data_IF_520797481907
#
_entry.id   IF_520797481907
#
_cell.length_a   1.000
_cell.length_b   1.000
_cell.length_c   1.000
_cell.angle_alpha   90.00
_cell.angle_beta   90.00
_cell.angle_gamma   90.00
#
_symmetry.space_group_name_H-M   'P 1'
#
loop_
_entity.id
_entity.type
_entity.pdbx_description
1 polymer ?
#
# COMPACT_ATOMS: atom_id res chain seq x y z
N UNK A 1 55.37 15.55 -3.36
CA UNK A 1 54.42 14.08 -2.99
C UNK A 1 53.81 14.74 -1.68
N UNK A 2 52.57 14.67 -1.85
CA UNK A 2 51.32 14.73 -2.04
C UNK A 2 50.24 15.95 -1.61
N UNK A 3 49.52 16.65 -3.09
CA UNK A 3 48.75 17.27 -2.33
C UNK A 3 47.22 16.93 -2.42
N UNK A 4 46.80 16.63 -1.38
CA UNK A 4 45.80 16.17 -0.41
C UNK A 4 44.87 16.83 -1.23
N UNK A 5 43.70 16.50 -2.24
CA UNK A 5 42.81 16.92 -2.89
C UNK A 5 41.93 17.67 -2.07
N UNK A 6 40.81 18.95 -1.21
CA UNK A 6 40.04 19.39 -0.83
C UNK A 6 38.97 17.93 -0.63
N UNK A 7 38.23 17.81 0.11
CA UNK A 7 37.38 16.97 0.14
C UNK A 7 35.90 17.26 0.00
N UNK A 8 35.58 17.13 -1.11
CA UNK A 8 34.01 17.89 -1.43
C UNK A 8 33.27 17.83 -0.33
N UNK A 9 32.35 19.02 -0.07
CA UNK A 9 31.07 19.50 0.26
C UNK A 9 30.17 18.36 0.62
N UNK A 10 29.42 17.40 2.02
CA UNK A 10 28.77 16.72 1.35
C UNK A 10 27.12 17.57 1.21
N UNK A 11 27.42 17.48 -0.32
CA UNK A 11 25.66 17.91 -0.46
C UNK A 11 24.41 17.88 -0.05
N UNK A 12 23.96 19.27 0.80
CA UNK A 12 22.75 18.84 2.02
C UNK A 12 21.90 18.23 1.24
N UNK A 13 21.35 16.84 1.68
CA UNK A 13 20.53 16.17 1.39
C UNK A 13 18.75 16.84 1.11
N UNK A 14 18.91 18.39 2.22
CA UNK A 14 18.12 18.99 1.57
C UNK A 14 17.16 19.53 0.23
N UNK A 15 18.10 19.09 -0.74
CA UNK A 15 17.45 19.24 -2.30
C UNK A 15 16.54 18.15 -2.89
N UNK A 16 17.16 16.77 -2.34
CA UNK A 16 16.27 15.55 -2.30
C UNK A 16 14.92 15.77 -1.61
N UNK A 17 14.68 16.52 -0.72
CA UNK A 17 13.61 16.51 -0.20
C UNK A 17 12.51 17.39 -0.95
N UNK A 18 12.60 18.04 -1.66
CA UNK A 18 11.70 19.57 -2.09
C UNK A 18 10.90 18.97 -3.61
N UNK A 19 10.95 18.08 -4.09
CA UNK A 19 9.94 18.15 -5.08
C UNK A 19 9.17 16.38 -5.38
N UNK A 20 8.28 16.29 -3.93
CA UNK A 20 7.09 15.37 -4.52
C UNK A 20 5.65 16.04 -5.34
N UNK A 21 6.10 16.99 -6.11
CA UNK A 21 4.74 17.45 -7.15
C UNK A 21 5.09 16.72 -8.37
N UNK A 22 6.22 16.23 -8.68
CA UNK A 22 6.60 15.77 -10.57
C UNK A 22 6.40 14.42 -10.53
N UNK A 23 5.87 13.84 -9.80
CA UNK A 23 5.83 12.09 -9.98
C UNK A 23 4.88 11.95 -11.20
N UNK A 24 5.53 12.69 -12.46
CA UNK A 24 4.39 12.01 -13.74
C UNK A 24 3.30 10.73 -13.51
N UNK A 25 2.08 10.62 -13.59
CA UNK A 25 1.33 9.64 -13.20
C UNK A 25 1.66 8.58 -14.68
N UNK A 26 2.44 7.54 -13.75
CA UNK A 26 2.20 6.74 -15.00
C UNK A 26 1.10 6.05 -15.21
N UNK A 27 0.41 6.51 -15.77
CA UNK A 27 -1.27 5.43 -16.27
C UNK A 27 -0.75 4.18 -16.74
N UNK A 28 0.14 3.48 -15.94
CA UNK A 28 0.28 2.10 -16.51
C UNK A 28 -0.76 1.52 -17.58
N UNK A 29 -0.97 0.77 -18.11
CA UNK A 29 -1.83 0.21 -19.48
C UNK A 29 -2.46 -0.58 -18.81
N UNK A 30 -3.43 -0.73 -18.17
CA UNK A 30 -4.57 -1.68 -17.69
C UNK A 30 -3.88 -2.96 -17.31
N UNK A 31 -3.64 -3.64 -16.55
CA UNK A 31 -3.36 -4.71 -16.38
C UNK A 31 -4.16 -5.89 -16.26
N UNK A 32 -4.46 -7.35 -16.32
CA UNK A 32 -5.10 -7.99 -16.28
C UNK A 32 -6.00 -8.01 -14.70
N UNK A 33 -5.41 -7.29 -13.71
CA UNK A 33 -5.38 -7.33 -12.38
C UNK A 33 -6.51 -6.22 -12.36
N UNK A 34 -6.45 -5.24 -13.21
CA UNK A 34 -7.06 -4.04 -13.35
C UNK A 34 -8.63 -4.70 -13.42
N UNK A 35 -8.89 -5.47 -14.11
CA UNK A 35 -9.68 -6.05 -14.86
C UNK A 35 -10.75 -6.91 -14.10
N UNK A 36 -9.89 -7.75 -12.66
CA UNK A 36 -10.50 -8.80 -12.13
C UNK A 36 -10.87 -7.90 -10.96
N UNK A 37 -10.42 -6.86 -10.55
CA UNK A 37 -10.89 -5.90 -9.06
C UNK A 37 -12.20 -5.61 -9.44
N UNK A 38 -12.14 -4.69 -11.14
CA UNK A 38 -13.16 -3.94 -11.58
C UNK A 38 -14.78 -5.40 -11.44
N UNK A 39 -13.70 -6.51 -12.70
CA UNK A 39 -14.80 -7.15 -12.19
C UNK A 39 -15.76 -7.77 -10.72
N UNK A 40 -14.52 -8.09 -10.06
CA UNK A 40 -15.56 -8.75 -8.38
C UNK A 40 -15.68 -7.79 -7.60
N UNK A 41 -15.78 -6.46 -7.85
CA UNK A 41 -16.36 -4.71 -7.49
C UNK A 41 -17.81 -4.92 -7.88
N UNK A 42 -17.95 -5.42 -9.24
CA UNK A 42 -19.07 -5.05 -9.83
C UNK A 42 -20.32 -6.58 -10.12
N UNK A 43 -19.52 -7.51 -9.81
CA UNK A 43 -20.48 -9.16 -9.27
C UNK A 43 -19.85 -9.07 -8.12
N UNK A 44 -21.07 -9.06 -7.29
CA UNK A 44 -20.92 -9.39 -5.54
C UNK A 44 -19.90 -10.45 -5.01
N UNK A 45 -18.94 -9.17 -4.17
CA UNK A 45 -17.74 -10.14 -3.82
C UNK A 45 -18.26 -11.68 -3.61
N UNK A 46 -17.60 -12.56 -4.40
CA UNK A 46 -17.89 -13.77 -3.93
C UNK A 46 -17.38 -13.75 -2.47
N UNK A 47 -17.88 -15.25 -1.79
CA UNK A 47 -17.43 -15.46 -0.65
C UNK A 47 -16.26 -15.69 -0.35
N UNK A 48 -16.02 -14.37 0.51
CA UNK A 48 -14.83 -13.92 0.57
C UNK A 48 -13.69 -14.69 1.24
N UNK A 49 -12.95 -15.19 0.44
CA UNK A 49 -11.91 -16.06 1.38
C UNK A 49 -10.65 -15.32 1.49
N UNK A 50 -10.59 -15.10 2.78
CA UNK A 50 -9.08 -14.04 3.11
C UNK A 50 -8.16 -14.21 1.98
N UNK A 51 -7.24 -14.90 1.40
CA UNK A 51 -6.66 -14.97 0.06
C UNK A 51 -7.12 -14.17 -0.98
N UNK A 52 -8.35 -14.44 -1.47
CA UNK A 52 -9.12 -13.84 -2.16
C UNK A 52 -9.01 -11.99 -1.82
N UNK A 53 -9.45 -11.60 -0.99
CA UNK A 53 -9.33 -9.85 0.22
C UNK A 53 -7.38 -9.49 -0.21
N UNK A 54 -6.42 -10.55 0.28
CA UNK A 54 -5.14 -9.96 0.46
C UNK A 54 -4.95 -10.04 -1.40
N UNK A 55 -4.93 -11.01 -2.32
CA UNK A 55 -4.65 -10.73 -3.32
C UNK A 55 -5.49 -9.71 -4.33
N UNK A 56 -6.62 -9.13 -3.64
CA UNK A 56 -7.13 -8.03 -4.02
C UNK A 56 -6.31 -6.54 -3.65
N UNK A 57 -6.02 -6.81 -2.03
CA UNK A 57 -5.84 -5.29 -1.67
C UNK A 57 -4.18 -5.35 -2.04
N UNK A 58 -3.17 -6.59 -2.86
CA UNK A 58 -2.10 -6.67 -3.11
C UNK A 58 -1.83 -5.83 -4.85
N UNK A 59 -2.93 -6.18 -5.57
CA UNK A 59 -3.45 -5.85 -7.06
C UNK A 59 -3.61 -4.19 -6.69
N UNK A 60 -4.32 -3.57 -5.72
CA UNK A 60 -4.70 -2.03 -5.17
C UNK A 60 -3.60 -1.49 -5.11
N UNK A 61 -2.31 -2.32 -4.67
CA UNK A 61 -1.21 -1.65 -4.23
C UNK A 61 -0.23 -1.68 -5.45
N UNK A 62 -0.37 -2.44 -6.14
CA UNK A 62 0.18 -2.30 -7.31
C UNK A 62 0.11 -1.44 -8.34
N UNK A 63 -1.78 -1.16 -8.33
CA UNK A 63 -1.97 -0.20 -9.00
C UNK A 63 -2.06 1.32 -8.42
N UNK A 64 -1.62 1.68 -7.62
CA UNK A 64 -2.13 2.85 -6.34
C UNK A 64 -3.54 2.90 -6.84
N UNK A 65 -4.53 2.05 -6.60
CA UNK A 65 -6.37 2.09 -6.57
C UNK A 65 -6.82 2.08 -5.48
N UNK A 66 -6.55 3.70 -4.62
CA UNK A 66 -7.02 3.84 -3.32
C UNK A 66 -8.19 3.50 -3.08
N UNK A 67 -9.19 4.04 -4.13
CA UNK A 67 -10.85 4.32 -4.32
C UNK A 67 -11.08 2.69 -4.18
N UNK A 68 -10.69 1.84 -5.01
CA UNK A 68 -11.11 0.22 -5.10
C UNK A 68 -10.58 -0.64 -3.66
N UNK A 69 -9.37 -0.35 -3.30
CA UNK A 69 -8.79 -0.72 -1.90
C UNK A 69 -9.56 -0.43 -0.82
N UNK A 70 -9.64 0.82 -0.48
CA UNK A 70 -10.70 1.76 0.63
C UNK A 70 -12.26 0.81 0.41
N UNK A 71 -12.61 0.45 -0.93
CA UNK A 71 -13.94 -0.38 -0.56
C UNK A 71 -13.82 -1.90 0.09
N UNK A 72 -12.77 -2.25 -0.41
CA UNK A 72 -11.88 -3.24 -0.12
C UNK A 72 -12.14 -3.54 1.32
N UNK A 73 -11.19 -2.63 2.39
CA UNK A 73 -11.25 -2.05 3.40
C UNK A 73 -12.45 -2.27 4.24
N UNK A 74 -13.38 -1.30 3.60
CA UNK A 74 -14.36 -1.66 4.25
C UNK A 74 -15.27 -3.11 4.16
N UNK A 75 -15.21 -3.65 3.18
CA UNK A 75 -15.65 -4.92 2.94
C UNK A 75 -14.89 -6.08 4.06
N UNK A 76 -13.62 -6.07 4.21
CA UNK A 76 -12.95 -6.31 5.43
C UNK A 76 -13.91 -6.49 7.04
N UNK A 77 -13.64 -5.30 6.87
CA UNK A 77 -13.92 -4.68 8.26
C UNK A 77 -15.43 -5.48 8.83
N UNK A 78 -16.20 -5.02 7.85
CA UNK A 78 -17.81 -5.47 7.41
C UNK A 78 -17.91 -7.29 7.98
N UNK A 79 -16.77 -7.79 7.00
CA UNK A 79 -16.67 -9.20 7.52
C UNK A 79 -16.23 -9.78 8.53
N UNK A 80 -15.31 -9.26 9.56
CA UNK A 80 -14.85 -9.20 10.52
C UNK A 80 -13.41 -9.83 10.13
N UNK A 81 -12.69 -9.39 8.92
CA UNK A 81 -11.24 -9.93 8.72
C UNK A 81 -10.27 -8.98 8.99
N UNK A 82 -11.14 -7.79 9.92
CA UNK A 82 -9.73 -6.75 9.83
C UNK A 82 -8.62 -7.33 10.40
N UNK A 83 -8.89 -8.04 11.80
CA UNK A 83 -7.33 -8.85 12.19
C UNK A 83 -7.17 -10.06 11.73
N UNK A 84 -7.40 -10.27 10.74
CA UNK A 84 -7.02 -11.57 9.98
C UNK A 84 -5.35 -11.57 9.07
N UNK A 85 -4.43 -12.39 10.33
CA UNK A 85 -3.08 -13.08 9.81
C UNK A 85 -3.02 -12.40 8.11
N UNK A 86 -3.43 -13.08 7.11
CA UNK A 86 -3.26 -12.65 5.53
C UNK A 86 -3.58 -11.49 4.96
N UNK A 87 -5.19 -10.96 5.81
CA UNK A 87 -5.60 -9.70 5.24
C UNK A 87 -4.91 -8.51 5.66
N UNK A 88 -4.61 -8.46 6.95
CA UNK A 88 -4.01 -7.28 7.54
C UNK A 88 -2.80 -6.87 7.23
N UNK A 89 -2.31 -7.42 7.42
CA UNK A 89 -0.49 -7.44 6.59
C UNK A 89 -0.90 -6.66 5.19
N UNK A 90 -1.80 -7.34 4.45
CA UNK A 90 -1.73 -6.81 2.80
C UNK A 90 -2.77 -5.35 3.04
N UNK A 91 -3.56 -5.01 3.58
CA UNK A 91 -4.07 -3.80 3.89
C UNK A 91 -2.72 -2.90 4.20
N UNK A 92 -1.89 -3.44 5.06
CA UNK A 92 -1.21 -1.86 5.42
C UNK A 92 -0.16 -1.83 4.60
N UNK A 93 0.69 -2.88 3.70
CA UNK A 93 1.12 -2.79 2.74
C UNK A 93 0.51 -1.93 1.16
N UNK A 94 -0.74 -2.12 1.25
CA UNK A 94 -1.46 -1.19 0.30
C UNK A 94 -1.47 0.33 0.76
N UNK A 95 -2.35 0.40 1.96
CA UNK A 95 -2.12 1.73 2.19
C UNK A 95 -0.49 2.37 1.74
N UNK A 96 0.20 1.92 2.68
CA UNK A 96 1.91 2.37 2.34
C UNK A 96 2.24 2.92 0.67
N UNK A 97 1.67 1.46 0.05
CA UNK A 97 2.02 1.97 -1.25
C UNK A 97 1.24 2.82 -2.16
N UNK A 98 -0.28 3.51 -1.64
CA UNK A 98 -1.37 4.27 -1.77
C UNK A 98 -0.60 5.70 -1.15
N UNK A 99 0.42 5.71 -0.43
CA UNK A 99 0.89 7.18 0.24
C UNK A 99 -0.23 7.43 0.89
N UNK A 100 -0.67 6.72 1.46
CA UNK A 100 -2.25 7.03 2.45
C UNK A 100 -1.53 6.68 4.09
N UNK A 101 -0.71 6.96 4.57
CA UNK A 101 0.03 6.74 5.70
C UNK A 101 -1.04 6.98 7.05
N UNK A 102 -1.88 7.78 7.21
CA UNK A 102 -3.29 7.87 8.01
C UNK A 102 -3.84 6.90 8.53
N UNK A 103 -4.19 6.18 7.35
CA UNK A 103 -5.15 5.19 7.10
C UNK A 103 -4.32 3.76 7.51
N UNK A 104 -3.03 3.81 7.19
CA UNK A 104 -1.93 2.71 7.45
C UNK A 104 -1.61 2.99 8.81
N UNK A 105 -1.54 3.75 9.23
CA UNK A 105 -1.52 3.31 10.88
C UNK A 105 -2.59 3.43 11.59
N UNK A 106 -4.33 3.68 11.07
CA UNK A 106 -4.78 3.20 11.80
C UNK A 106 -5.01 1.63 11.69
N UNK A 107 -4.57 0.75 10.75
CA UNK A 107 -4.88 -0.44 10.72
C UNK A 107 -3.65 -0.88 11.37
N UNK A 108 -2.41 -0.79 11.26
CA UNK A 108 -1.24 -0.83 12.30
C UNK A 108 -2.02 -1.13 13.61
N UNK A 109 -2.46 0.26 14.07
CA UNK A 109 -2.96 -0.15 15.39
C UNK A 109 -4.25 -0.80 15.87
N UNK A 110 -4.97 -0.80 15.15
CA UNK A 110 -5.91 -2.48 15.00
C UNK A 110 -5.64 -3.62 15.30
N UNK A 111 -4.15 -3.53 15.59
CA UNK A 111 -3.34 -5.33 16.00
C UNK A 111 -3.05 -5.47 16.98
N UNK A 112 -4.45 -5.61 17.43
CA UNK A 112 -4.52 -6.21 19.38
C UNK A 112 -3.90 -7.22 19.83
N UNK A 113 -2.97 -7.94 19.06
CA UNK A 113 -2.08 -8.69 19.15
C UNK A 113 -0.71 -8.17 18.60
N UNK A 114 0.17 -7.37 19.49
CA UNK A 114 1.14 -7.29 19.03
C UNK A 114 2.33 -8.74 19.22
N UNK A 115 2.40 -9.08 18.21
CA UNK A 115 2.86 -9.91 17.88
C UNK A 115 4.72 -9.35 18.32
N UNK A 116 5.04 -9.48 19.25
CA UNK A 116 5.97 -9.23 19.83
C UNK A 116 6.76 -10.28 19.67
N UNK A 117 7.90 -10.34 18.47
CA UNK A 117 8.73 -11.29 18.13
C UNK A 117 9.81 -10.65 19.23
N UNK A 118 9.80 -11.45 20.44
CA UNK A 118 11.22 -11.03 21.39
C UNK A 118 12.78 -11.38 21.45
#
# INVERSE_FOLDING_TARGET
MEKLAPIPDPKPYHILLQQPHQRPSLKKPMSRTDFLVKKLLHEKFPKSNTFTLAFLLKSCSILAALKEGQQIHRHVIASGFGSNLFVHPSLLNFYMKCEEVASGRIVFNEITEKNVVA
#
